data_IF_536028893321
#
_entry.id   IF_536028893321
#
_cell.length_a   1.000
_cell.length_b   1.000
_cell.length_c   1.000
_cell.angle_alpha   90.00
_cell.angle_beta   90.00
_cell.angle_gamma   90.00
#
_symmetry.space_group_name_H-M   'P 1'
#
loop_
_entity.id
_entity.type
_entity.pdbx_description
1 polymer ?
#
# COMPACT_ATOMS: atom_id res chain seq x y z
N UNK A 1 19.90 12.36 2.40
CA UNK A 1 19.41 11.42 1.43
C UNK A 1 18.31 10.23 1.75
N UNK A 2 17.27 10.46 2.88
CA UNK A 2 15.94 9.47 2.70
C UNK A 2 14.76 10.30 2.76
N UNK A 3 14.65 11.83 2.02
CA UNK A 3 13.55 12.78 1.98
C UNK A 3 12.54 12.17 0.56
N UNK A 4 13.20 12.15 -0.68
CA UNK A 4 13.16 12.00 -1.67
C UNK A 4 12.26 11.32 -2.22
N UNK A 5 12.76 9.59 -1.73
CA UNK A 5 11.53 8.33 -1.78
C UNK A 5 10.46 7.91 -1.73
N UNK A 6 10.55 9.14 -0.12
CA UNK A 6 8.99 9.31 0.48
C UNK A 6 8.31 10.56 -0.17
N UNK A 7 8.93 11.40 -0.44
CA UNK A 7 8.01 12.28 -1.34
C UNK A 7 7.55 11.72 -2.64
N UNK A 8 8.21 11.15 -3.53
CA UNK A 8 7.89 10.25 -4.46
C UNK A 8 6.72 9.05 -4.16
N UNK A 9 6.58 8.52 -2.96
CA UNK A 9 5.89 7.55 -2.05
C UNK A 9 4.35 8.18 -1.95
N UNK A 10 4.61 9.85 -1.72
CA UNK A 10 3.54 10.62 -1.19
C UNK A 10 2.40 11.09 -2.98
N UNK A 11 3.44 10.76 -3.87
CA UNK A 11 2.70 11.42 -4.89
C UNK A 11 3.14 12.47 -5.28
N UNK A 12 3.69 13.23 -4.35
CA UNK A 12 4.63 14.51 -5.20
C UNK A 12 5.87 14.78 -6.31
N UNK A 13 5.43 15.02 -7.79
CA UNK A 13 5.74 14.87 -8.72
C UNK A 13 7.46 15.78 -8.31
N UNK A 14 8.48 14.84 -8.22
CA UNK A 14 9.61 15.02 -8.84
C UNK A 14 10.40 14.88 -10.15
N UNK A 15 11.38 16.09 -10.42
CA UNK A 15 12.29 16.44 -11.06
C UNK A 15 12.94 15.42 -11.83
N UNK A 16 13.13 14.69 -13.37
CA UNK A 16 13.42 13.39 -13.69
C UNK A 16 14.95 13.18 -13.36
N UNK A 17 15.88 14.31 -13.17
CA UNK A 17 17.28 14.20 -13.04
C UNK A 17 17.60 13.75 -11.34
N UNK A 18 16.17 13.58 -10.56
CA UNK A 18 16.61 13.52 -9.15
C UNK A 18 16.03 11.79 -9.38
N UNK A 19 14.82 11.53 -10.62
CA UNK A 19 14.99 10.33 -10.25
C UNK A 19 15.79 9.09 -10.70
N UNK A 20 16.76 9.25 -11.54
CA UNK A 20 17.80 8.89 -11.65
C UNK A 20 18.94 8.56 -10.26
N UNK A 21 18.77 9.33 -9.46
CA UNK A 21 19.81 9.27 -8.28
C UNK A 21 18.94 7.79 -6.97
N UNK A 22 18.21 7.47 -7.51
CA UNK A 22 17.26 6.68 -6.33
C UNK A 22 18.05 5.41 -6.76
N UNK A 23 18.98 4.56 -6.05
CA UNK A 23 20.00 3.86 -5.45
C UNK A 23 19.37 2.55 -5.28
N UNK A 24 17.69 2.59 -4.97
CA UNK A 24 16.99 1.82 -4.24
C UNK A 24 15.74 1.32 -4.69
N UNK A 25 15.45 1.37 -6.04
CA UNK A 25 14.28 1.03 -6.88
C UNK A 25 13.67 -0.21 -6.62
N UNK A 26 14.31 -1.29 -5.64
CA UNK A 26 13.65 -2.36 -4.79
C UNK A 26 13.20 -2.15 -3.59
N UNK A 27 13.76 -1.20 -3.33
CA UNK A 27 12.96 -0.95 -1.56
C UNK A 27 11.72 0.11 -1.67
N UNK A 28 11.94 0.85 -2.88
CA UNK A 28 10.47 1.56 -3.30
C UNK A 28 9.01 0.85 -3.85
N UNK A 29 9.71 -0.08 -4.63
CA UNK A 29 8.75 -0.90 -5.35
C UNK A 29 8.00 -1.44 -4.05
N UNK A 30 8.62 -2.42 -3.30
CA UNK A 30 8.47 -2.89 -2.01
C UNK A 30 7.54 -2.07 -1.09
N UNK A 31 8.23 -0.71 -1.12
CA UNK A 31 7.19 0.03 -0.06
C UNK A 31 6.12 0.70 -0.83
N UNK A 32 5.86 0.76 -1.81
CA UNK A 32 4.56 0.56 -2.63
C UNK A 32 3.43 -0.30 -2.71
N UNK A 33 4.29 -1.42 -3.30
CA UNK A 33 2.91 -2.56 -3.09
C UNK A 33 2.78 -2.49 -1.58
N UNK A 34 3.45 -2.77 -0.37
CA UNK A 34 2.91 -2.56 1.24
C UNK A 34 2.12 -1.60 1.45
N UNK A 35 2.23 -0.34 1.13
CA UNK A 35 1.44 0.88 0.94
C UNK A 35 0.11 0.62 0.51
N UNK A 36 0.30 0.28 -1.21
CA UNK A 36 -1.15 0.07 -1.49
C UNK A 36 -2.11 -1.25 -1.11
N UNK A 37 -1.20 -2.57 -0.63
CA UNK A 37 -2.07 -3.67 0.11
C UNK A 37 -2.23 -3.03 1.35
N UNK A 38 -2.13 -2.35 2.18
CA UNK A 38 -2.03 -1.94 3.58
C UNK A 38 -3.44 -0.35 3.31
N UNK A 39 -3.64 0.10 2.78
CA UNK A 39 -4.71 1.20 1.78
C UNK A 39 -5.79 0.13 1.79
N UNK A 40 -5.91 -0.64 0.56
CA UNK A 40 -6.86 -1.88 0.12
C UNK A 40 -7.55 -2.63 1.79
N UNK A 41 -6.68 -3.36 2.19
CA UNK A 41 -6.76 -4.00 3.50
C UNK A 41 -7.57 -3.77 4.25
N UNK A 42 -7.09 -2.26 4.78
CA UNK A 42 -7.63 -1.22 5.94
C UNK A 42 -9.37 -0.77 5.30
N UNK A 43 -9.45 -0.17 3.79
CA UNK A 43 -10.58 -0.17 3.41
C UNK A 43 -11.48 -1.54 3.73
N UNK A 44 -11.10 -2.45 3.16
CA UNK A 44 -11.62 -3.93 3.28
C UNK A 44 -12.37 -3.93 4.88
N UNK A 45 -11.23 -3.81 5.92
CA UNK A 45 -11.50 -3.72 7.27
C UNK A 45 -12.51 -3.04 7.56
N UNK A 46 -12.56 -1.83 7.25
CA UNK A 46 -13.76 -0.76 7.61
C UNK A 46 -14.81 -0.92 7.05
N UNK A 47 -14.68 -0.88 5.27
CA UNK A 47 -15.75 -0.87 4.78
C UNK A 47 -17.33 -1.94 4.64
N UNK A 48 -16.55 -2.77 5.00
CA UNK A 48 -16.53 -4.91 5.05
C UNK A 48 -16.65 -5.48 5.90
N UNK A 49 -15.47 -5.69 7.12
CA UNK A 49 -15.74 -6.24 8.10
C UNK A 49 -16.59 -5.70 9.01
N UNK A 50 -16.44 -4.57 9.71
CA UNK A 50 -16.82 -3.48 10.61
C UNK A 50 -18.27 -3.65 10.79
N UNK A 51 -19.02 -3.09 9.54
CA UNK A 51 -20.44 -3.78 9.14
C UNK A 51 -20.42 -5.11 9.53
N UNK A 52 -20.20 -5.96 9.00
CA UNK A 52 -20.97 -7.27 9.43
C UNK A 52 -20.33 -7.76 10.43
N UNK A 53 -19.32 -7.26 11.34
CA UNK A 53 -19.32 -7.81 12.47
C UNK A 53 -20.32 -6.76 13.51
N UNK A 54 -20.77 -5.45 13.35
CA UNK A 54 -22.08 -4.81 14.13
C UNK A 54 -23.26 -5.31 13.57
N UNK A 55 -23.39 -6.38 12.02
CA UNK A 55 -24.73 -6.93 12.16
C UNK A 55 -24.87 -8.27 12.75
N UNK A 56 -23.83 -8.74 13.39
CA UNK A 56 -23.55 -10.11 14.15
C UNK A 56 -23.67 -9.75 15.75
N UNK A 57 -22.44 -8.70 15.43
CA UNK A 57 -22.70 -8.79 17.31
C UNK A 57 -23.36 -7.31 17.79
N UNK A 58 -23.71 -7.46 18.77
CA UNK A 58 -24.59 -5.90 19.42
C UNK A 58 -23.83 -5.95 20.26
N UNK A 59 -23.75 -4.16 20.56
CA UNK A 59 -24.70 -3.06 20.34
C UNK A 59 -24.59 -2.61 18.49
N UNK A 60 -25.87 -2.57 18.26
CA UNK A 60 -26.54 -2.44 16.74
C UNK A 60 -26.07 -0.44 16.63
N UNK A 61 -25.38 -0.07 17.16
CA UNK A 61 -25.88 1.87 16.75
C UNK A 61 -24.54 2.46 15.99
N UNK A 62 -24.92 3.22 15.33
CA UNK A 62 -24.53 4.01 13.91
C UNK A 62 -22.79 4.49 14.89
N UNK A 63 -22.83 4.72 15.95
CA UNK A 63 -21.70 4.98 17.16
C UNK A 63 -20.53 3.78 17.07
N UNK A 64 -21.22 2.92 17.32
CA UNK A 64 -20.53 1.47 17.50
C UNK A 64 -19.49 1.33 15.81
N UNK A 65 -20.47 1.40 15.15
CA UNK A 65 -20.53 1.25 13.95
C UNK A 65 -18.86 2.48 13.29
N UNK A 66 -18.82 3.37 13.43
CA UNK A 66 -18.05 4.25 13.15
C UNK A 66 -16.77 3.77 14.18
N UNK A 67 -16.36 3.62 15.17
CA UNK A 67 -16.05 3.27 16.30
C UNK A 67 -15.24 1.96 15.78
N UNK A 68 -16.02 1.12 15.42
CA UNK A 68 -15.43 -0.05 14.54
C UNK A 68 -14.81 -0.22 13.71
N UNK A 69 -15.55 1.07 12.76
CA UNK A 69 -14.56 1.30 11.36
C UNK A 69 -13.22 1.31 11.60
N UNK A 70 -13.03 2.32 12.61
CA UNK A 70 -11.51 2.98 12.45
C UNK A 70 -10.50 2.00 13.05
N UNK A 71 -11.43 0.73 13.90
CA UNK A 71 -10.55 -0.35 14.66
C UNK A 71 -10.14 -1.36 13.88
N UNK A 72 -10.96 -1.73 12.79
CA UNK A 72 -11.03 -2.61 11.95
C UNK A 72 -9.90 -2.31 10.63
N UNK A 73 -9.93 -0.79 10.22
CA UNK A 73 -9.01 -0.03 9.30
C UNK A 73 -7.87 0.26 10.15
N UNK A 74 -7.22 -0.18 11.37
CA UNK A 74 -6.03 -0.05 11.79
C UNK A 74 -5.63 -1.64 12.21
N UNK A 75 -7.09 -2.60 12.40
CA UNK A 75 -6.35 -3.81 12.40
C UNK A 75 -6.32 -4.05 10.98
N UNK A 76 -6.91 -3.67 9.86
CA UNK A 76 -6.30 -4.09 8.48
C UNK A 76 -4.89 -3.73 7.95
N UNK A 77 -4.40 -2.95 8.80
CA UNK A 77 -2.60 -2.89 8.24
C UNK A 77 -1.94 -4.15 8.86
N UNK A 78 -2.03 -4.99 9.39
CA UNK A 78 -1.60 -6.11 9.37
C UNK A 78 -1.51 -7.37 8.70
N UNK A 79 -2.36 -6.91 8.09
CA UNK A 79 -2.91 -8.12 6.85
C UNK A 79 -2.53 -7.95 5.52
N UNK A 80 -2.47 -6.23 5.42
CA UNK A 80 -2.49 -5.79 4.44
C UNK A 80 -0.82 -5.60 4.23
N UNK A 81 -0.08 -5.71 5.11
CA UNK A 81 1.58 -5.69 5.06
C UNK A 81 1.97 -6.80 4.97
N UNK A 82 1.31 -8.28 5.90
CA UNK A 82 1.63 -9.29 5.28
C UNK A 82 1.55 -9.95 3.55
N UNK A 83 0.25 -9.56 3.54
CA UNK A 83 -0.18 -9.98 1.67
C UNK A 83 0.94 -9.13 0.85
N UNK A 84 0.68 -7.93 0.97
CA UNK A 84 2.19 -6.91 0.23
C UNK A 84 3.59 -7.60 -0.03
N UNK A 85 3.77 -8.05 1.19
CA UNK A 85 5.43 -8.51 1.22
C UNK A 85 5.56 -9.83 0.46
N UNK A 86 4.20 -10.68 0.59
CA UNK A 86 3.93 -12.08 0.08
C UNK A 86 3.15 -11.59 -1.74
N UNK A 87 2.48 -10.72 -2.32
CA UNK A 87 2.59 -10.31 -3.18
C UNK A 87 4.02 -9.62 -4.09
N UNK A 88 4.17 -9.02 -3.24
CA UNK A 88 6.09 -8.43 -3.53
C UNK A 88 6.93 -9.86 -3.98
N UNK A 89 6.92 -10.79 -3.14
CA UNK A 89 8.21 -12.00 -2.93
C UNK A 89 7.27 -13.19 -4.45
N UNK A 90 6.21 -13.49 -4.49
CA UNK A 90 5.71 -14.05 -5.06
C UNK A 90 5.76 -13.66 -7.11
N UNK A 91 5.44 -12.14 -6.84
CA UNK A 91 5.99 -11.09 -8.45
C UNK A 91 6.93 -11.15 -8.81
N UNK A 92 7.79 -11.35 -7.90
CA UNK A 92 9.77 -10.64 -8.09
C UNK A 92 10.34 -11.95 -8.07
N UNK A 93 9.56 -13.16 -7.42
CA UNK A 93 10.53 -14.64 -7.60
C UNK A 93 10.53 -14.94 -8.83
N UNK A 94 10.51 -14.22 -10.69
CA UNK A 94 10.65 -15.00 -11.79
C UNK A 94 10.62 -13.86 -12.61
N UNK A 95 10.76 -12.66 -11.86
CA UNK A 95 11.50 -11.46 -12.87
C UNK A 95 13.27 -10.99 -12.65
N UNK A 96 13.79 -10.64 -14.08
CA UNK A 96 15.07 -10.31 -13.99
C UNK A 96 15.28 -8.86 -13.71
N UNK A 97 16.44 -8.45 -13.31
CA UNK A 97 16.60 -7.15 -12.19
C UNK A 97 16.66 -5.99 -13.76
N UNK A 98 16.37 -5.96 -14.75
CA UNK A 98 15.90 -4.83 -15.61
C UNK A 98 14.68 -4.97 -15.65
N UNK A 99 13.71 -5.94 -15.32
CA UNK A 99 12.51 -5.75 -15.23
C UNK A 99 12.04 -4.56 -14.16
N UNK A 100 12.81 -4.56 -13.18
CA UNK A 100 12.32 -3.67 -12.04
C UNK A 100 12.44 -2.45 -12.04
N UNK A 101 13.42 -1.99 -13.35
CA UNK A 101 13.85 -0.51 -13.30
C UNK A 101 12.98 -0.52 -14.35
N UNK A 102 12.34 -0.85 -15.76
CA UNK A 102 11.22 -0.61 -16.26
C UNK A 102 10.13 -0.43 -15.91
N UNK A 103 9.87 -1.61 -14.43
CA UNK A 103 8.63 -1.24 -14.34
C UNK A 103 8.48 0.01 -13.23
N UNK A 104 9.86 0.12 -12.57
CA UNK A 104 9.22 1.59 -12.02
C UNK A 104 9.45 3.06 -12.38
N UNK A 105 10.18 2.76 -13.66
CA UNK A 105 9.91 3.72 -15.12
C UNK A 105 8.69 3.85 -15.37
N UNK A 106 7.72 3.03 -15.41
CA UNK A 106 6.28 2.80 -16.20
C UNK A 106 5.33 3.10 -15.01
N UNK A 107 5.72 2.80 -13.75
CA UNK A 107 4.70 3.07 -12.39
C UNK A 107 5.11 5.38 -12.28
N UNK A 108 5.95 5.23 -13.06
CA UNK A 108 6.06 7.21 -12.61
C UNK A 108 5.99 7.75 -13.92
N UNK A 109 6.12 7.59 -15.10
CA UNK A 109 5.74 7.67 -16.34
C UNK A 109 4.03 7.86 -16.58
N UNK A 110 3.96 6.85 -16.51
CA UNK A 110 2.12 6.22 -17.04
C UNK A 110 1.51 7.01 -15.35
N UNK A 111 1.30 8.56 -15.08
CA UNK A 111 -0.09 8.93 -14.58
C UNK A 111 -0.81 9.11 -16.00
N UNK A 112 -1.53 8.02 -15.80
CA UNK A 112 -3.09 8.50 -16.61
C UNK A 112 -4.31 8.42 -15.85
#
# INVERSE_FOLDING_TARGET
MGFWWLKNLIGVHLADNQLQDIKHTRAELLFHVIYRSIQASSLIGSLVVAPLVTVVKQPRSLRVLHDRCLRYAVYGIVPGAAAGFVLYGLRMRNQPEEGYFDRCYRLRCNQS
#
